data_IF_255244959057
#
_entry.id   IF_255244959057
#
_cell.length_a   1.000
_cell.length_b   1.000
_cell.length_c   1.000
_cell.angle_alpha   90.00
_cell.angle_beta   90.00
_cell.angle_gamma   90.00
#
_symmetry.space_group_name_H-M   'P 1'
#
loop_
_entity.id
_entity.type
_entity.pdbx_description
1 polymer ?
#
# COMPACT_ATOMS: atom_id res chain seq x y z
N UNK A 1 -8.81 -9.31 -3.17
CA UNK A 1 -8.10 -10.46 -2.37
C UNK A 1 -6.49 -10.89 -2.86
N UNK A 2 -6.40 -11.20 -4.12
CA UNK A 2 -5.02 -11.78 -3.94
C UNK A 2 -3.61 -10.41 -4.20
N UNK A 3 -4.21 -8.95 -4.57
CA UNK A 3 -3.23 -7.95 -4.38
C UNK A 3 -2.38 -7.80 -2.98
N UNK A 4 -3.01 -7.86 -1.98
CA UNK A 4 -1.72 -7.57 -0.67
C UNK A 4 -0.97 -8.94 -0.68
N UNK A 5 -0.83 -10.02 -1.18
CA UNK A 5 -0.44 -11.17 -1.30
C UNK A 5 0.59 -11.17 -2.32
N UNK A 6 0.62 -10.17 -3.36
CA UNK A 6 1.28 -10.25 -4.14
C UNK A 6 2.33 -8.85 -3.70
N UNK A 7 1.39 -8.12 -3.16
CA UNK A 7 2.28 -6.66 -2.59
C UNK A 7 3.73 -7.27 -1.66
N UNK A 8 2.94 -8.44 -0.50
CA UNK A 8 4.17 -9.16 0.27
C UNK A 8 4.98 -9.85 -0.06
N UNK A 9 4.51 -10.67 -1.51
CA UNK A 9 5.87 -11.24 -2.45
C UNK A 9 6.71 -9.73 -3.01
N UNK A 10 5.97 -9.31 -3.34
CA UNK A 10 7.25 -7.96 -4.67
C UNK A 10 7.67 -7.53 -2.97
N UNK A 11 7.57 -7.33 -1.85
CA UNK A 11 7.91 -6.57 -1.39
C UNK A 11 9.11 -7.47 -0.55
N UNK A 12 9.16 -8.75 -0.14
CA UNK A 12 10.01 -9.99 0.26
C UNK A 12 11.13 -9.77 -0.94
N UNK A 13 10.79 -9.92 -2.06
CA UNK A 13 11.60 -10.22 -3.60
C UNK A 13 12.91 -8.74 -3.59
N UNK A 14 11.82 -7.81 -3.03
CA UNK A 14 12.91 -6.31 -3.05
C UNK A 14 13.63 -5.99 -1.50
N UNK A 15 13.21 -6.44 -0.73
CA UNK A 15 13.51 -6.21 1.08
C UNK A 15 14.91 -6.05 1.41
N UNK A 16 15.86 -6.42 0.38
CA UNK A 16 17.40 -7.09 -0.07
C UNK A 16 17.65 -5.16 -0.62
N UNK A 17 17.06 -5.25 -1.64
CA UNK A 17 17.41 -4.04 -2.66
C UNK A 17 16.96 -2.83 -2.65
N UNK A 18 16.11 -2.14 -2.03
CA UNK A 18 15.57 -0.86 -1.96
C UNK A 18 14.72 -1.01 -0.60
N UNK A 19 14.84 0.29 -0.29
CA UNK A 19 14.27 0.89 1.16
C UNK A 19 12.75 0.81 0.73
N UNK A 20 11.73 -0.16 1.62
CA UNK A 20 10.81 0.33 1.67
C UNK A 20 9.44 0.66 2.40
N UNK A 21 8.86 1.74 1.82
CA UNK A 21 7.30 1.58 3.02
C UNK A 21 6.00 1.23 2.20
N UNK A 22 5.56 0.16 3.09
CA UNK A 22 3.95 0.41 2.53
C UNK A 22 3.17 0.87 3.53
N UNK A 23 1.97 1.52 2.89
CA UNK A 23 0.86 2.20 4.03
C UNK A 23 -0.66 1.64 3.70
N UNK A 24 -1.71 1.17 4.26
CA UNK A 24 -2.51 0.87 3.86
C UNK A 24 -3.47 2.08 4.22
N UNK A 25 -4.29 2.74 3.20
CA UNK A 25 -4.77 3.87 3.32
C UNK A 25 -6.06 3.72 4.27
N UNK A 26 -6.67 3.13 4.24
CA UNK A 26 -7.52 2.19 5.15
C UNK A 26 -7.53 2.35 6.57
N UNK A 27 -6.10 1.75 6.82
CA UNK A 27 -5.89 2.10 8.50
C UNK A 27 -5.15 3.60 8.77
N UNK A 28 -4.61 4.14 8.04
CA UNK A 28 -3.87 5.52 8.60
C UNK A 28 -4.36 6.81 7.97
N UNK A 29 -5.52 6.62 7.19
CA UNK A 29 -6.30 7.68 7.36
C UNK A 29 -7.61 8.29 7.56
N UNK A 30 -8.12 7.56 7.76
CA UNK A 30 -9.17 7.03 8.73
C UNK A 30 -10.09 8.31 9.25
N UNK A 31 -10.74 9.03 8.30
CA UNK A 31 -11.87 10.48 8.15
C UNK A 31 -10.53 11.01 8.76
N UNK A 32 -9.18 11.39 8.71
CA UNK A 32 -8.47 12.49 9.11
C UNK A 32 -7.81 13.09 8.25
N UNK A 33 -7.77 12.72 6.78
CA UNK A 33 -7.71 13.40 5.75
C UNK A 33 -5.91 12.46 5.19
N UNK A 34 -4.98 12.99 4.69
CA UNK A 34 -3.80 12.23 4.12
C UNK A 34 -2.66 12.69 5.24
N UNK A 35 -3.37 13.82 5.99
CA UNK A 35 -1.82 14.17 7.32
C UNK A 35 -1.16 13.16 7.95
N UNK A 36 -1.93 12.44 8.69
CA UNK A 36 -0.96 11.01 9.15
C UNK A 36 -0.22 10.10 7.65
N UNK A 37 -0.80 10.43 6.61
CA UNK A 37 0.15 9.23 5.93
C UNK A 37 1.57 9.58 5.62
N UNK A 38 2.05 11.07 5.44
CA UNK A 38 3.20 11.69 5.92
C UNK A 38 4.03 11.10 7.27
N UNK A 39 3.78 11.47 8.05
CA UNK A 39 4.60 10.43 9.63
C UNK A 39 4.67 9.21 9.33
N UNK A 40 3.54 8.29 8.59
CA UNK A 40 3.65 6.85 8.74
C UNK A 40 4.45 6.44 7.35
N UNK A 41 4.59 7.11 6.47
CA UNK A 41 5.58 6.79 5.51
C UNK A 41 7.14 6.78 5.92
N UNK A 42 7.18 7.91 6.19
CA UNK A 42 8.86 8.09 6.91
C UNK A 42 8.93 7.11 7.62
N UNK A 43 7.72 7.01 8.91
CA UNK A 43 8.17 5.82 9.74
C UNK A 43 8.65 4.29 9.27
N UNK A 44 7.64 3.93 8.35
CA UNK A 44 7.65 2.70 7.68
C UNK A 44 9.32 2.56 6.94
N UNK A 45 9.38 3.93 5.93
CA UNK A 45 10.85 3.60 5.38
C UNK A 45 12.22 3.02 6.95
N UNK A 46 11.87 4.06 7.40
CA UNK A 46 13.13 4.25 8.90
C UNK A 46 12.65 2.80 9.39
N UNK A 47 11.66 1.98 9.87
CA UNK A 47 11.79 0.67 10.54
C UNK A 47 12.20 -0.52 9.91
N UNK A 48 11.74 0.12 7.87
CA UNK A 48 12.40 -0.95 7.17
C UNK A 48 14.21 -0.85 7.04
N UNK A 49 14.85 -0.22 6.98
CA UNK A 49 16.09 0.29 7.17
C UNK A 49 16.91 -0.18 8.64
N UNK A 50 15.96 0.07 9.92
CA UNK A 50 16.32 -0.59 11.37
C UNK A 50 16.32 -1.70 10.77
N UNK A 51 15.83 -2.60 10.08
CA UNK A 51 15.77 -4.13 9.66
C UNK A 51 16.90 -4.64 8.95
N UNK A 52 16.96 -4.19 7.99
CA UNK A 52 17.71 -4.14 6.76
C UNK A 52 19.34 -3.86 6.85
N UNK A 53 19.73 -2.66 7.42
CA UNK A 53 20.81 -2.08 7.25
C UNK A 53 20.83 -1.27 9.17
N UNK A 54 21.17 -2.25 10.03
CA UNK A 54 20.84 -1.47 11.09
C UNK A 54 22.10 -0.77 11.74
N UNK A 55 23.03 -0.90 10.71
CA UNK A 55 24.21 -0.21 11.03
C UNK A 55 24.63 1.67 10.31
N UNK A 56 23.16 1.67 9.52
CA UNK A 56 22.87 2.95 8.88
C UNK A 56 22.56 3.57 10.20
N UNK A 57 23.20 4.94 9.76
CA UNK A 57 22.88 5.91 11.04
C UNK A 57 21.78 6.97 10.01
N UNK A 58 20.83 7.42 10.68
CA UNK A 58 19.41 7.69 10.05
C UNK A 58 19.19 9.33 10.90
N UNK A 59 19.09 10.65 10.55
CA UNK A 59 19.12 11.63 10.93
C UNK A 59 17.88 11.44 11.58
N UNK A 60 17.34 12.53 12.80
CA UNK A 60 16.31 12.92 12.94
C UNK A 60 14.86 13.19 11.97
N UNK A 61 14.48 12.86 11.86
CA UNK A 61 13.25 13.23 11.42
C UNK A 61 11.78 14.14 11.31
N UNK A 62 12.00 15.10 10.70
CA UNK A 62 11.17 16.62 11.43
C UNK A 62 9.24 15.70 12.26
N UNK A 63 8.84 14.64 10.82
CA UNK A 63 7.37 14.36 10.99
C UNK A 63 7.50 13.70 12.39
N UNK A 64 8.62 12.75 12.33
CA UNK A 64 8.61 11.83 13.50
C UNK A 64 8.60 12.69 14.79
N UNK A 65 9.73 13.78 15.19
CA UNK A 65 9.58 14.19 16.19
C UNK A 65 8.29 15.37 16.59
N UNK A 66 7.99 15.42 15.55
CA UNK A 66 6.39 16.67 16.07
C UNK A 66 5.40 15.34 16.15
N UNK A 67 5.01 14.39 15.49
CA UNK A 67 4.11 13.27 15.78
C UNK A 67 4.25 12.82 17.45
N UNK A 68 5.79 12.91 17.74
CA UNK A 68 6.20 12.37 19.19
C UNK A 68 5.56 13.49 19.84
N UNK A 69 5.80 14.79 19.77
CA UNK A 69 5.57 15.72 20.59
C UNK A 69 4.53 15.58 20.86
N UNK A 70 3.49 15.53 20.06
CA UNK A 70 1.76 15.75 19.89
C UNK A 70 1.58 14.67 20.71
N UNK A 71 1.48 13.54 20.34
CA UNK A 71 1.46 12.47 21.16
C UNK A 71 1.95 12.42 22.79
N UNK A 72 3.60 12.83 23.66
CA UNK A 72 3.37 13.36 25.03
C UNK A 72 2.56 14.43 25.42
N UNK A 73 2.31 15.39 24.74
CA UNK A 73 1.69 16.66 25.19
C UNK A 73 0.09 16.42 25.58
N UNK A 74 -0.39 15.40 24.60
CA UNK A 74 -1.95 14.78 24.67
C UNK A 74 -2.50 13.52 24.21
N UNK A 75 -1.92 12.35 25.40
CA UNK A 75 -2.31 11.10 24.84
C UNK A 75 -3.50 11.11 24.32
N UNK A 76 -3.57 10.89 22.76
CA UNK A 76 -4.84 10.52 22.17
C UNK A 76 -5.65 11.18 21.23
N UNK A 77 -4.72 12.18 21.52
CA UNK A 77 -4.49 13.37 20.29
C UNK A 77 -4.26 12.83 18.79
N UNK A 78 -5.11 12.47 17.90
CA UNK A 78 -4.59 12.40 16.73
C UNK A 78 -4.17 13.64 15.67
N UNK A 79 -3.23 14.18 15.05
CA UNK A 79 -3.60 15.24 14.04
C UNK A 79 -4.56 15.58 13.29
N UNK A 80 -5.89 16.21 13.49
CA UNK A 80 -7.08 16.68 12.58
C UNK A 80 -6.92 16.92 11.87
N UNK A 81 -5.94 17.00 11.03
CA UNK A 81 -5.75 17.70 9.84
C UNK A 81 -4.49 18.13 9.10
N UNK A 82 -4.46 18.28 7.19
CA UNK A 82 -3.69 18.56 6.54
C UNK A 82 -3.01 19.70 6.56
N UNK A 83 -1.69 20.03 6.94
CA UNK A 83 -1.06 21.02 6.87
C UNK A 83 0.06 21.49 5.93
N UNK A 84 -0.28 22.64 4.74
CA UNK A 84 1.07 22.90 4.17
C UNK A 84 2.30 22.31 4.34
N UNK A 85 2.69 22.85 5.54
CA UNK A 85 4.01 22.23 6.39
C UNK A 85 3.79 21.38 6.67
N UNK A 86 3.20 19.89 6.56
CA UNK A 86 3.42 18.52 6.54
C UNK A 86 3.57 18.43 5.13
N UNK A 87 3.73 19.01 4.15
CA UNK A 87 3.91 18.21 2.55
C UNK A 87 5.40 18.82 2.29
N UNK A 88 6.04 20.18 2.73
CA UNK A 88 6.66 20.55 2.96
C UNK A 88 7.91 19.32 3.87
N UNK A 89 7.80 19.22 5.00
CA UNK A 89 8.20 18.56 6.09
C UNK A 89 8.63 17.02 5.74
N UNK A 90 7.56 16.59 4.55
CA UNK A 90 7.88 15.53 4.27
C UNK A 90 8.57 15.19 3.43
N UNK A 91 8.62 16.57 1.86
CA UNK A 91 10.06 16.04 1.08
C UNK A 91 11.09 16.17 1.86
N UNK A 92 11.51 17.61 2.83
CA UNK A 92 12.67 17.34 3.23
C UNK A 92 12.74 16.14 4.24
N UNK A 93 12.10 15.51 4.47
CA UNK A 93 12.74 14.12 5.58
C UNK A 93 13.46 12.49 4.29
N UNK A 94 12.43 13.00 3.31
CA UNK A 94 12.45 12.02 2.29
C UNK A 94 13.99 12.53 1.39
N UNK A 95 14.43 13.91 1.58
CA UNK A 95 15.65 14.18 1.08
C UNK A 95 16.68 13.90 2.33
N UNK A 96 16.17 13.87 3.28
CA UNK A 96 17.14 13.89 4.49
C UNK A 96 17.37 11.98 4.40
N UNK A 97 16.30 11.15 3.88
CA UNK A 97 16.40 9.94 4.35
C UNK A 97 17.79 9.76 2.92
N UNK A 98 17.15 10.05 1.95
CA UNK A 98 17.86 9.68 0.71
C UNK A 98 19.14 10.23 0.72
N UNK A 99 19.51 11.67 1.19
CA UNK A 99 21.09 11.67 1.59
C UNK A 99 21.94 10.43 2.72
N UNK A 100 21.35 10.35 3.60
CA UNK A 100 21.60 9.37 4.88
C UNK A 100 21.85 8.04 4.08
N UNK A 101 21.38 7.41 2.84
CA UNK A 101 21.30 6.40 1.93
C UNK A 101 22.59 6.80 0.82
N UNK A 102 23.11 7.54 1.13
CA UNK A 102 24.69 8.18 0.03
C UNK A 102 24.33 8.31 -1.07
N UNK A 103 23.43 8.83 -1.71
CA UNK A 103 22.78 8.95 -2.98
C UNK A 103 23.00 8.09 -4.10
N UNK A 104 21.39 6.93 -3.26
CA UNK A 104 21.23 5.96 -3.98
C UNK A 104 21.18 5.47 -5.04
N UNK A 105 21.75 4.68 -6.21
CA UNK A 105 21.50 4.36 -7.80
C UNK A 105 19.97 4.36 -7.70
N UNK A 106 19.31 4.27 -9.12
CA UNK A 106 17.74 3.57 -9.48
C UNK A 106 17.48 2.23 -8.08
N UNK A 107 18.13 1.37 -8.33
CA UNK A 107 18.38 0.01 -7.88
C UNK A 107 18.38 0.04 -6.36
N UNK A 108 18.14 1.05 -5.94
CA UNK A 108 18.31 1.80 -4.31
C UNK A 108 17.40 2.32 -4.01
N UNK A 109 16.51 3.13 -4.82
CA UNK A 109 15.94 4.16 -4.05
C UNK A 109 14.58 3.85 -3.66
N UNK A 110 14.04 4.59 -2.73
CA UNK A 110 13.01 4.43 -1.74
C UNK A 110 11.88 3.88 -2.45
N UNK A 111 10.70 2.52 -2.22
CA UNK A 111 10.00 2.39 -2.64
C UNK A 111 9.16 2.72 -1.72
N UNK A 112 7.94 3.47 -2.02
CA UNK A 112 6.32 3.25 -1.69
C UNK A 112 5.54 2.86 -2.35
N UNK A 113 4.76 2.24 -1.46
CA UNK A 113 3.55 0.99 -1.71
C UNK A 113 2.48 1.27 -1.05
N UNK A 114 1.13 2.16 -1.80
CA UNK A 114 0.15 2.61 -1.42
C UNK A 114 -1.26 1.54 -1.72
N UNK A 115 -1.68 0.85 -0.69
CA UNK A 115 -2.41 0.11 -0.88
C UNK A 115 -3.76 0.92 -0.26
N UNK A 116 -4.83 0.59 -0.98
CA UNK A 116 -6.56 0.81 -1.06
C UNK A 116 -6.17 2.78 -1.58
N UNK A 117 -5.93 2.70 -2.95
CA UNK A 117 -5.54 4.41 -2.97
C UNK A 117 -6.68 4.97 -3.56
N UNK A 118 -7.73 4.12 -3.86
CA UNK A 118 -9.19 4.64 -4.04
C UNK A 118 -9.46 5.53 -2.82
N UNK A 119 -9.42 5.21 -1.92
CA UNK A 119 -10.12 5.67 -0.74
C UNK A 119 -9.86 6.82 -0.67
N UNK A 120 -8.76 7.50 -1.09
CA UNK A 120 -8.01 8.83 -1.25
C UNK A 120 -9.34 9.82 -2.26
N UNK A 121 -9.40 9.12 -2.96
CA UNK A 121 -10.43 9.93 -3.78
C UNK A 121 -11.90 10.14 -3.90
N UNK A 122 -12.29 10.89 -4.89
CA UNK A 122 -13.93 11.27 -4.60
C UNK A 122 -14.30 10.06 -5.09
N UNK A 123 -15.85 9.93 -4.86
CA UNK A 123 -16.24 7.98 -5.33
C UNK A 123 -18.05 8.66 -5.10
N UNK A 124 -18.86 9.23 -6.17
CA UNK A 124 -19.79 9.36 -6.02
C UNK A 124 -20.01 10.98 -5.77
N UNK A 125 -21.24 10.62 -4.57
CA UNK A 125 -21.43 12.65 -3.80
C UNK A 125 -19.85 12.21 -2.68
N UNK A 126 -19.38 11.42 -2.50
CA UNK A 126 -18.81 11.15 -1.34
C UNK A 126 -17.31 11.88 -1.30
N UNK A 127 -16.80 13.08 -0.73
CA UNK A 127 -15.59 14.14 -0.95
C UNK A 127 -14.81 13.19 -0.77
N UNK A 128 -12.95 13.18 -1.55
CA UNK A 128 -12.54 12.61 -1.27
C UNK A 128 -11.34 13.04 0.19
N UNK A 129 -10.33 12.62 0.46
CA UNK A 129 -10.00 13.26 1.98
C UNK A 129 -9.13 13.86 1.62
N UNK A 130 -9.36 14.91 2.66
CA UNK A 130 -8.80 16.35 2.57
C UNK A 130 -6.99 16.09 2.30
N UNK A 131 -6.53 17.43 1.78
CA UNK A 131 -5.25 17.24 1.03
C UNK A 131 -4.97 16.08 -0.10
N UNK A 132 -5.37 15.22 -0.63
CA UNK A 132 -5.56 14.20 -1.60
C UNK A 132 -4.96 14.88 -2.70
N UNK A 133 -4.99 15.51 -3.34
CA UNK A 133 -4.25 16.01 -4.44
C UNK A 133 -2.88 16.54 -4.18
N UNK A 134 -2.75 17.51 -2.86
CA UNK A 134 -1.74 17.77 -2.44
C UNK A 134 -0.19 16.76 -2.28
N UNK A 135 -1.24 15.35 -1.47
CA UNK A 135 -0.20 14.17 -1.47
C UNK A 135 0.18 13.86 -2.96
N UNK A 136 -0.87 13.48 -3.34
CA UNK A 136 -0.55 12.99 -4.78
C UNK A 136 0.85 13.97 -5.74
N UNK A 137 0.55 15.42 -5.81
CA UNK A 137 1.50 16.70 -6.08
C UNK A 137 2.59 16.28 -5.54
N UNK A 138 3.13 16.12 -4.34
CA UNK A 138 3.88 15.77 -3.43
C UNK A 138 4.82 14.11 -3.92
N UNK A 139 3.90 13.06 -4.09
CA UNK A 139 4.95 11.62 -4.74
C UNK A 139 5.46 12.55 -6.01
N UNK A 140 4.78 13.00 -6.97
CA UNK A 140 4.95 13.13 -8.21
C UNK A 140 6.08 13.96 -8.48
N UNK A 141 6.49 15.15 -7.80
CA UNK A 141 7.35 16.01 -6.93
C UNK A 141 8.33 15.14 -6.64
N UNK A 142 8.50 14.29 -5.55
CA UNK A 142 9.45 13.46 -5.57
C UNK A 142 10.26 12.45 -6.16
N UNK A 143 8.93 11.55 -7.18
CA UNK A 143 9.53 10.96 -8.23
C UNK A 143 10.10 12.12 -9.60
N UNK A 144 10.09 13.20 -9.57
CA UNK A 144 10.50 13.73 -10.62
C UNK A 144 11.92 14.68 -10.07
N UNK A 145 12.17 15.50 -9.37
CA UNK A 145 12.87 16.49 -8.40
C UNK A 145 13.88 15.79 -8.40
N UNK A 146 14.27 14.61 -7.86
CA UNK A 146 15.96 14.43 -8.04
C UNK A 146 15.68 12.26 -8.21
N UNK A 147 14.47 11.96 -8.33
CA UNK A 147 13.94 10.57 -8.34
C UNK A 147 14.47 9.80 -7.02
N UNK A 148 13.80 10.73 -6.10
CA UNK A 148 14.10 10.28 -4.61
C UNK A 148 13.32 8.79 -4.43
N UNK A 149 11.85 8.76 -4.65
CA UNK A 149 10.55 7.86 -4.75
C UNK A 149 10.64 7.75 -5.74
N UNK A 150 10.23 6.23 -6.30
CA UNK A 150 9.28 5.61 -7.03
C UNK A 150 8.36 5.24 -6.01
N UNK A 151 7.07 5.21 -6.36
CA UNK A 151 6.05 4.86 -5.72
C UNK A 151 4.85 4.24 -6.91
N UNK A 152 4.04 3.23 -6.24
CA UNK A 152 3.31 2.11 -6.52
C UNK A 152 2.02 2.10 -6.19
N UNK A 153 1.34 2.43 -6.81
CA UNK A 153 -0.38 2.97 -6.14
C UNK A 153 -1.05 1.44 -6.60
N UNK A 154 -2.07 1.21 -5.02
CA UNK A 154 -2.93 -0.24 -5.80
C UNK A 154 -4.28 0.00 -5.30
N UNK A 155 -5.15 -0.13 -6.17
CA UNK A 155 -6.24 0.27 -6.49
C UNK A 155 -7.24 -0.85 -7.51
N UNK A 156 -8.64 -0.54 -7.18
CA UNK A 156 -9.68 -1.25 -7.99
C UNK A 156 -10.01 -0.42 -9.13
N UNK A 157 -9.92 0.84 -9.20
CA UNK A 157 -10.67 2.16 -10.13
C UNK A 157 -9.04 2.61 -10.69
N UNK A 158 -9.07 2.74 -11.99
CA UNK A 158 -7.95 3.19 -12.57
C UNK A 158 -8.09 4.67 -12.73
N UNK A 159 -9.25 5.18 -12.29
CA UNK A 159 -9.68 6.77 -12.20
C UNK A 159 -8.21 7.27 -12.08
N UNK A 160 -7.37 7.22 -11.02
CA UNK A 160 -6.41 7.83 -10.38
C UNK A 160 -5.66 8.49 -11.78
N UNK A 161 -5.13 7.05 -12.88
CA UNK A 161 -4.29 7.44 -13.69
C UNK A 161 -5.46 8.57 -15.36
N UNK A 162 -6.50 8.16 -15.12
CA UNK A 162 -7.59 8.46 -16.26
C UNK A 162 -8.37 9.69 -16.39
N UNK A 163 -8.78 9.96 -15.44
CA UNK A 163 -9.30 11.00 -14.67
C UNK A 163 -8.64 12.42 -15.00
N UNK A 164 -8.51 13.59 -15.89
CA UNK A 164 -7.99 14.93 -15.75
C UNK A 164 -8.14 15.74 -14.45
N UNK A 165 -9.63 15.57 -14.04
CA UNK A 165 -9.64 16.60 -13.03
C UNK A 165 -10.72 16.28 -11.70
N UNK A 166 -10.26 16.54 -10.48
CA UNK A 166 -11.48 16.78 -9.73
C UNK A 166 -12.01 17.62 -9.39
N UNK A 167 -13.23 17.62 -9.50
CA UNK A 167 -13.79 18.97 -9.13
C UNK A 167 -12.82 20.27 -10.22
N UNK A 168 -12.41 21.08 -9.31
CA UNK A 168 -11.80 22.02 -9.33
C UNK A 168 -10.18 22.20 -9.48
N UNK A 169 -10.25 21.11 -8.95
CA UNK A 169 -8.62 20.47 -9.35
C UNK A 169 -8.31 19.30 -10.40
N UNK A 170 -6.63 19.95 -10.54
CA UNK A 170 -6.03 18.88 -11.75
C UNK A 170 -5.61 17.55 -10.96
N UNK A 171 -5.72 16.68 -11.76
CA UNK A 171 -5.33 15.52 -11.05
C UNK A 171 -3.66 15.54 -11.89
N UNK A 172 -3.29 15.48 -10.20
CA UNK A 172 -1.43 15.51 -10.40
C UNK A 172 -1.21 13.89 -10.69
N UNK A 173 -1.72 13.29 -10.78
CA UNK A 173 -1.05 11.65 -11.27
C UNK A 173 -2.41 11.28 -12.84
N UNK A 174 -3.12 12.60 -13.83
CA UNK A 174 -2.92 12.03 -14.84
C UNK A 174 -2.46 11.67 -15.82
N UNK A 175 -2.10 10.10 -16.32
CA UNK A 175 -1.20 9.66 -17.35
C UNK A 175 0.21 9.54 -16.78
N UNK A 176 0.21 9.95 -15.00
CA UNK A 176 1.57 9.68 -15.21
C UNK A 176 1.91 8.29 -14.18
N UNK A 177 0.96 7.50 -14.33
CA UNK A 177 1.08 6.15 -14.10
C UNK A 177 1.47 5.05 -14.94
N UNK A 178 2.09 3.65 -15.11
CA UNK A 178 2.07 2.57 -15.80
C UNK A 178 0.87 1.58 -15.16
N UNK A 179 -0.06 1.84 -15.64
CA UNK A 179 -1.63 0.37 -15.68
C UNK A 179 -0.77 -0.80 -15.72
N UNK A 180 -1.36 -1.36 -14.40
CA UNK A 180 -1.01 -3.19 -14.90
C UNK A 180 -2.03 -3.92 -14.36
N UNK A 181 -2.69 -4.28 -15.25
CA UNK A 181 -4.17 -4.87 -14.60
C UNK A 181 -3.92 -6.69 -14.33
N UNK A 182 -4.23 -6.64 -12.69
CA UNK A 182 -3.76 -7.88 -12.16
C UNK A 182 -5.48 -8.96 -12.85
N UNK A 183 -4.78 -9.84 -13.78
CA UNK A 183 -6.17 -10.77 -14.18
C UNK A 183 -6.86 -11.65 -12.72
N UNK A 184 -7.60 -11.93 -13.10
CA UNK A 184 -8.63 -13.46 -12.48
C UNK A 184 -7.17 -14.53 -11.94
N UNK A 185 -7.34 -15.06 -10.74
CA UNK A 185 -6.37 -16.25 -10.73
C UNK A 185 -6.22 -17.01 -11.78
N UNK A 186 -5.02 -17.86 -12.45
CA UNK A 186 -4.96 -19.03 -13.11
C UNK A 186 -5.37 -19.87 -12.35
N UNK A 187 -6.13 -21.23 -13.33
CA UNK A 187 -6.45 -22.44 -12.81
C UNK A 187 -5.45 -22.97 -11.55
N UNK A 188 -4.12 -22.95 -12.58
CA UNK A 188 -2.75 -24.06 -11.62
C UNK A 188 -2.99 -23.00 -10.07
N UNK A 189 -2.63 -21.69 -10.61
CA UNK A 189 -2.41 -20.94 -8.71
C UNK A 189 -3.65 -21.22 -7.94
N UNK A 190 -5.13 -21.45 -8.60
CA UNK A 190 -5.73 -21.42 -7.74
C UNK A 190 -6.21 -22.87 -7.15
N UNK A 191 -5.21 -23.98 -8.02
CA UNK A 191 -5.40 -25.19 -7.04
C UNK A 191 -4.40 -25.48 -6.26
N UNK A 192 -3.29 -25.03 -6.84
CA UNK A 192 -1.59 -24.85 -5.60
C UNK A 192 -2.78 -24.05 -4.04
N UNK A 193 -3.31 -23.28 -4.34
CA UNK A 193 -3.73 -22.25 -3.18
C UNK A 193 -4.41 -23.05 -2.52
N UNK A 194 -5.47 -24.32 -3.28
CA UNK A 194 -7.35 -25.09 -2.47
C UNK A 194 -6.20 -25.97 -1.77
N UNK A 195 -5.08 -26.61 -2.17
CA UNK A 195 -4.38 -27.53 -2.16
C UNK A 195 -3.40 -27.49 -0.77
N UNK A 196 -2.30 -26.20 -0.91
CA UNK A 196 -1.80 -25.82 0.15
C UNK A 196 -2.51 -25.80 1.65
N UNK A 197 -3.78 -24.75 1.13
CA UNK A 197 -4.85 -24.38 2.26
C UNK A 197 -5.09 -25.06 3.13
N UNK A 198 -5.63 -26.58 2.23
CA UNK A 198 -6.73 -27.34 3.13
C UNK A 198 -5.50 -28.44 3.27
N UNK A 199 -4.23 -28.80 3.06
CA UNK A 199 -3.27 -29.59 3.51
C UNK A 199 -2.77 -28.93 5.15
N UNK A 200 -2.66 -27.88 4.75
CA UNK A 200 -2.40 -27.33 6.38
C UNK A 200 -3.68 -27.19 7.47
N UNK A 201 -4.80 -27.54 7.03
CA UNK A 201 -5.61 -27.55 7.63
C UNK A 201 -6.72 -29.46 7.88
N UNK A 202 -5.47 -30.66 7.34
CA UNK A 202 -5.78 -31.63 7.37
C UNK A 202 -6.25 -31.74 6.35
N UNK A 203 -7.07 -31.60 5.46
CA UNK A 203 -8.24 -31.47 4.51
C UNK A 203 -7.62 -31.30 3.17
N UNK A 204 -8.09 -32.58 2.48
CA UNK A 204 -7.80 -33.20 0.94
C UNK A 204 -9.23 -33.13 0.23
N UNK A 205 -8.60 -32.78 -0.83
CA UNK A 205 -9.74 -32.84 -2.11
C UNK A 205 -9.72 -33.58 -2.92
N UNK A 206 -11.01 -34.15 -3.41
CA UNK A 206 -10.64 -35.19 -4.61
C UNK A 206 -10.60 -34.26 -6.06
N UNK A 207 -9.97 -34.55 -7.21
CA UNK A 207 -10.18 -33.58 -8.04
C UNK A 207 -11.09 -33.65 -8.75
N UNK A 208 -12.17 -33.77 -8.91
CA UNK A 208 -13.72 -33.95 -9.41
C UNK A 208 -14.27 -32.29 -8.67
N UNK A 209 -14.13 -32.30 -7.27
CA UNK A 209 -14.40 -31.62 -6.15
C UNK A 209 -14.11 -30.94 -6.37
N UNK A 210 -12.13 -30.30 -6.44
CA UNK A 210 -11.60 -29.45 -6.16
C UNK A 210 -11.85 -28.91 -7.87
N UNK A 211 -11.53 -29.26 -8.92
CA UNK A 211 -12.06 -28.39 -10.12
C UNK A 211 -13.60 -27.73 -10.11
N UNK A 212 -14.57 -28.11 -9.30
CA UNK A 212 -15.81 -27.76 -9.40
C UNK A 212 -16.20 -26.65 -8.62
N UNK A 213 -14.82 -26.32 -7.56
CA UNK A 213 -14.82 -25.40 -6.60
C UNK A 213 -14.28 -24.65 -6.96
N UNK A 214 -12.89 -24.52 -7.64
CA UNK A 214 -11.89 -23.89 -8.43
C UNK A 214 -13.00 -22.71 -9.56
N UNK A 215 -13.34 -23.73 -10.45
CA UNK A 215 -14.61 -23.54 -11.94
C UNK A 215 -15.58 -22.10 -10.92
N UNK A 216 -16.72 -22.62 -9.90
CA UNK A 216 -17.98 -21.98 -9.43
C UNK A 216 -17.01 -20.65 -8.56
N UNK A 217 -15.93 -20.57 -8.29
CA UNK A 217 -15.02 -19.62 -7.70
C UNK A 217 -14.53 -18.43 -8.76
N UNK A 218 -14.36 -18.80 -10.50
CA UNK A 218 -14.17 -17.80 -11.28
C UNK A 218 -12.95 -17.16 -11.25
N UNK A 219 -12.14 -17.39 -10.42
CA UNK A 219 -10.50 -17.23 -10.43
C UNK A 219 -10.52 -16.07 -9.04
N UNK A 220 -11.68 -15.63 -8.90
CA UNK A 220 -11.46 -15.45 -7.19
C UNK A 220 -10.81 -15.64 -6.65
N UNK A 221 -10.05 -15.50 -5.34
CA UNK A 221 -9.34 -16.45 -4.48
C UNK A 221 -9.92 -16.16 -2.92
N UNK A 222 -10.42 -15.06 -3.20
CA UNK A 222 -11.47 -15.13 -1.88
C UNK A 222 -12.74 -15.29 -2.11
N UNK A 223 -13.82 -15.52 -3.17
CA UNK A 223 -14.93 -16.37 -3.43
C UNK A 223 -14.49 -18.16 -3.31
N UNK A 224 -13.30 -18.63 -3.80
CA UNK A 224 -13.03 -19.91 -3.94
C UNK A 224 -12.72 -20.32 -2.84
N UNK A 225 -12.14 -19.55 -1.71
CA UNK A 225 -11.87 -20.19 -0.66
C UNK A 225 -12.74 -20.26 0.78
N UNK A 226 -14.27 -18.98 0.53
CA UNK A 226 -15.30 -19.35 1.39
C UNK A 226 -16.42 -20.34 0.60
N UNK A 227 -16.33 -20.27 -1.00
CA UNK A 227 -16.70 -21.86 -0.92
C UNK A 227 -15.86 -22.91 -0.94
N UNK A 228 -14.86 -23.12 -0.36
CA UNK A 228 -13.98 -24.56 0.19
C UNK A 228 -14.00 -24.60 1.61
N UNK A 229 -14.29 -23.53 2.23
CA UNK A 229 -14.50 -23.79 3.63
C UNK A 229 -16.10 -24.14 4.39
N UNK A 230 -16.73 -23.57 3.23
CA UNK A 230 -18.49 -24.21 3.44
C UNK A 230 -18.19 -25.50 2.73
N UNK A 231 -17.89 -26.01 2.19
CA UNK A 231 -17.53 -27.60 1.69
C UNK A 231 -16.96 -28.56 2.84
N UNK A 232 -16.22 -27.95 3.37
CA UNK A 232 -15.67 -28.67 4.74
C UNK A 232 -16.72 -28.61 6.00
N UNK A 233 -17.08 -27.14 5.81
CA UNK A 233 -18.19 -27.27 7.24
C UNK A 233 -19.40 -28.48 6.86
N UNK A 234 -20.06 -28.36 5.92
CA UNK A 234 -21.00 -28.99 5.21
C UNK A 234 -20.45 -30.51 5.84
N UNK A 235 -19.59 -30.87 5.13
CA UNK A 235 -18.93 -32.00 4.94
C UNK A 235 -18.73 -32.79 6.56
N UNK A 236 -18.26 -31.81 8.08
CA UNK A 236 -17.92 -32.19 9.10
C UNK A 236 -19.45 -31.85 9.83
N UNK A 237 -20.54 -31.04 9.62
CA UNK A 237 -21.62 -31.25 10.11
C UNK A 237 -21.99 -30.14 10.78
N UNK A 238 -21.18 -29.06 11.27
CA UNK A 238 -21.29 -27.49 11.67
C UNK A 238 -21.45 -26.85 11.13
#
# INVERSE_FOLDING_TARGET
MGKTSLIQRLQGRLAGRRPIAFVDTQGTARQQGVGPLYPAIVAAFVNHLGRTRPDLVLPEFQLLRERNQVFQKKPGFTQTGFSPADAESFLHDLDALHAALGQPGEKERLLLIVDEVDRLLPSGETPGYEGFIAFFGQLRAANQQARLLDFLVVGVDPALNRIERWQDHDNELYRALREVWMPPMALDDAREMVESLGSQMGVRYEEEALQSLIQAGGGQPFVTRQMCSRAVEDRLGE
#
